data_IF_988761924164
#
_entry.id   IF_988761924164
#
_cell.length_a   1.000
_cell.length_b   1.000
_cell.length_c   1.000
_cell.angle_alpha   90.00
_cell.angle_beta   90.00
_cell.angle_gamma   90.00
#
_symmetry.space_group_name_H-M   'P 1'
#
loop_
_entity.id
_entity.type
_entity.pdbx_description
1 polymer ?
#
# COMPACT_ATOMS: atom_id res chain seq x y z
N UNK A 1 15.83 18.57 2.83
CA UNK A 1 15.23 18.10 3.62
C UNK A 1 13.60 18.36 3.63
N UNK A 2 13.06 17.05 3.47
CA UNK A 2 11.11 17.29 3.45
C UNK A 2 11.00 17.68 4.15
N UNK A 3 9.75 19.10 4.80
CA UNK A 3 9.16 19.40 5.54
C UNK A 3 8.31 18.35 5.97
N UNK A 4 8.12 17.78 7.35
CA UNK A 4 6.81 17.10 7.56
C UNK A 4 5.28 17.53 7.55
N UNK A 5 4.51 17.27 6.62
CA UNK A 5 3.68 18.01 6.60
C UNK A 5 2.62 17.39 6.96
N UNK A 6 1.70 17.44 7.72
CA UNK A 6 0.61 17.13 8.81
C UNK A 6 -0.19 16.69 7.48
N UNK A 7 -0.74 15.13 7.47
CA UNK A 7 -1.24 15.01 6.28
C UNK A 7 -3.20 15.23 6.74
N UNK A 8 -3.98 16.26 6.39
CA UNK A 8 -5.35 16.26 6.07
C UNK A 8 -5.86 14.40 6.02
N UNK A 9 -6.77 13.94 7.26
CA UNK A 9 -7.55 12.99 7.07
C UNK A 9 -8.53 13.68 6.83
N UNK A 10 -9.28 13.21 5.28
CA UNK A 10 -10.73 13.42 4.59
C UNK A 10 -11.33 12.00 5.06
N UNK A 11 -12.69 11.98 6.27
CA UNK A 11 -13.23 11.31 6.10
C UNK A 11 -14.71 11.15 5.00
N UNK A 12 -14.64 10.41 4.15
CA UNK A 12 -15.10 10.30 2.97
C UNK A 12 -16.73 9.33 3.36
N UNK A 13 -17.81 9.99 2.95
CA UNK A 13 -19.16 9.63 3.26
C UNK A 13 -19.17 8.13 1.83
N UNK A 14 -20.34 7.49 2.29
CA UNK A 14 -20.29 6.72 0.86
C UNK A 14 -20.99 6.83 -0.30
N UNK A 15 -20.97 8.01 -0.81
CA UNK A 15 -21.59 7.93 -1.61
C UNK A 15 -21.00 9.06 -2.88
N UNK A 16 -19.11 8.96 -3.15
CA UNK A 16 -19.27 9.38 -4.39
C UNK A 16 -19.00 8.49 -5.28
N UNK A 17 -19.43 8.10 -6.25
CA UNK A 17 -19.49 7.42 -7.21
C UNK A 17 -18.73 7.81 -8.50
N UNK A 18 -17.66 7.66 -8.74
CA UNK A 18 -16.75 8.61 -9.33
C UNK A 18 -17.83 7.94 -11.17
N UNK A 19 -17.92 8.77 -11.96
CA UNK A 19 -18.55 8.66 -13.01
C UNK A 19 -18.50 7.72 -14.39
N UNK A 20 -18.90 6.85 -14.41
CA UNK A 20 -18.64 5.85 -15.46
C UNK A 20 -18.66 6.65 -16.76
N UNK A 21 -17.76 6.94 -17.28
CA UNK A 21 -17.54 7.29 -18.68
C UNK A 21 -16.16 7.88 -19.00
N UNK A 22 -14.88 7.37 -19.48
CA UNK A 22 -13.69 7.64 -20.08
C UNK A 22 -13.11 6.03 -20.81
N UNK A 23 -12.47 6.49 -21.92
CA UNK A 23 -12.10 5.09 -22.09
C UNK A 23 -10.76 4.67 -21.46
N UNK A 24 -11.33 3.59 -20.43
CA UNK A 24 -9.75 3.10 -19.57
C UNK A 24 -9.10 2.43 -20.72
N UNK A 25 -7.74 2.83 -20.60
CA UNK A 25 -6.43 2.32 -21.00
C UNK A 25 -6.00 1.41 -19.99
N UNK A 26 -6.77 -0.08 -20.07
CA UNK A 26 -6.51 -1.37 -19.24
C UNK A 26 -5.24 -1.44 -19.60
N UNK A 27 -3.73 -1.58 -19.17
CA UNK A 27 -2.61 -2.25 -19.29
C UNK A 27 -3.10 -3.66 -18.31
N UNK A 28 -3.53 -4.41 -19.31
CA UNK A 28 -3.97 -5.74 -18.68
C UNK A 28 -2.82 -6.59 -18.43
N UNK A 29 -2.24 -6.67 -17.65
CA UNK A 29 -1.29 -7.75 -17.04
C UNK A 29 -2.11 -9.36 -16.63
N UNK A 30 -0.97 -10.46 -16.47
CA UNK A 30 -1.58 -11.40 -17.29
C UNK A 30 -2.70 -12.54 -15.71
N UNK A 31 -3.34 -12.77 -16.13
CA UNK A 31 -4.08 -13.56 -14.96
C UNK A 31 -3.10 -14.30 -13.89
N UNK A 32 -3.49 -14.03 -13.01
CA UNK A 32 -2.64 -14.44 -11.37
C UNK A 32 -1.75 -13.44 -10.51
N UNK A 33 -1.77 -11.94 -11.48
CA UNK A 33 -0.76 -10.91 -10.81
C UNK A 33 -2.06 -10.47 -8.95
N UNK A 34 -0.83 -10.89 -8.29
CA UNK A 34 -1.60 -9.72 -6.58
C UNK A 34 -1.97 -8.20 -6.82
N UNK A 35 -1.32 -7.76 -8.34
CA UNK A 35 -1.61 -5.81 -7.93
C UNK A 35 -2.25 -5.81 -10.02
N UNK A 36 -2.76 -5.22 -9.56
CA UNK A 36 -3.59 -4.84 -10.53
C UNK A 36 -3.13 -2.91 -10.57
N UNK A 37 -2.74 -2.79 -12.18
CA UNK A 37 -2.55 -1.47 -12.23
C UNK A 37 -3.68 -0.74 -13.62
N UNK A 38 -3.71 0.32 -13.34
CA UNK A 38 -4.45 1.67 -14.23
C UNK A 38 -4.50 2.72 -14.55
N UNK A 39 -3.78 3.42 -15.60
CA UNK A 39 -3.59 4.58 -15.47
C UNK A 39 -5.07 5.82 -16.02
N UNK A 40 -5.09 6.93 -15.47
CA UNK A 40 -6.25 7.47 -16.00
C UNK A 40 -5.70 8.92 -15.69
N UNK A 41 -5.80 10.14 -16.61
CA UNK A 41 -5.66 11.27 -16.23
C UNK A 41 -4.37 11.61 -16.11
N UNK A 42 -3.22 11.17 -15.73
CA UNK A 42 -2.04 10.97 -15.45
C UNK A 42 -1.88 10.30 -13.96
N UNK A 43 -3.30 9.93 -13.38
CA UNK A 43 -3.13 9.15 -12.14
C UNK A 43 -2.24 7.53 -12.42
N UNK A 44 -2.31 6.99 -11.64
CA UNK A 44 -1.65 5.21 -11.48
C UNK A 44 -2.39 5.13 -10.42
N UNK A 45 -3.37 4.04 -10.92
CA UNK A 45 -3.95 3.10 -9.57
C UNK A 45 -3.27 2.23 -9.33
N UNK A 46 -2.99 1.88 -8.37
CA UNK A 46 -2.29 0.59 -7.70
C UNK A 46 -3.22 -0.04 -6.88
N UNK A 47 -4.19 -1.32 -7.29
CA UNK A 47 -4.84 -2.03 -6.37
C UNK A 47 -4.34 -3.15 -6.05
N UNK A 48 -4.68 -3.18 -5.13
CA UNK A 48 -3.75 -4.29 -4.24
C UNK A 48 -5.00 -5.78 -4.51
N UNK A 49 -4.79 -7.20 -5.27
CA UNK A 49 -5.39 -7.83 -5.66
C UNK A 49 -5.19 -9.39 -5.36
N UNK A 50 -5.39 -9.27 -3.76
CA UNK A 50 -5.35 -10.58 -3.20
C UNK A 50 -6.57 -10.89 -1.93
N UNK A 51 -7.91 -10.46 -2.44
CA UNK A 51 -8.77 -10.31 -1.84
C UNK A 51 -9.31 -11.51 -1.01
N UNK A 52 -8.95 -12.71 -0.96
CA UNK A 52 -9.24 -14.10 -0.42
C UNK A 52 -8.48 -13.74 0.66
N UNK A 53 -6.67 -13.47 0.92
CA UNK A 53 -5.94 -13.16 1.66
C UNK A 53 -6.26 -11.87 2.25
N UNK A 54 -7.42 -11.17 2.04
CA UNK A 54 -7.47 -9.82 2.66
C UNK A 54 -6.44 -8.30 2.25
N UNK A 55 -5.84 -8.60 0.92
CA UNK A 55 -4.42 -8.31 0.43
C UNK A 55 -3.67 -8.10 1.51
N UNK A 56 -3.21 -9.37 2.22
CA UNK A 56 -2.22 -9.44 2.75
C UNK A 56 -0.89 -9.64 1.83
N UNK A 57 0.60 -9.23 2.14
CA UNK A 57 1.65 -8.68 1.37
C UNK A 57 2.13 -10.27 1.47
N UNK A 58 2.63 -10.94 0.48
CA UNK A 58 3.30 -12.09 -0.24
C UNK A 58 4.65 -11.39 -0.27
N UNK A 59 6.13 -12.11 -1.06
CA UNK A 59 6.80 -11.77 -1.33
C UNK A 59 6.30 -11.19 -3.37
N UNK A 60 5.78 -11.79 -3.58
CA UNK A 60 5.28 -11.40 -4.84
C UNK A 60 4.76 -10.14 -4.88
N UNK A 61 3.95 -9.80 -4.29
CA UNK A 61 3.16 -8.84 -3.86
C UNK A 61 3.55 -7.60 -3.31
N UNK A 62 4.86 -7.99 -2.39
CA UNK A 62 6.22 -7.00 -2.45
C UNK A 62 6.49 -6.18 -3.43
N UNK A 63 7.24 -7.28 -4.41
CA UNK A 63 7.95 -6.86 -5.45
C UNK A 63 6.82 -6.32 -6.63
N UNK A 64 6.19 -6.64 -7.01
CA UNK A 64 5.02 -6.03 -8.08
C UNK A 64 4.60 -4.62 -7.82
N UNK A 65 4.33 -4.28 -6.42
CA UNK A 65 3.68 -3.08 -5.32
C UNK A 65 5.75 -2.26 -5.86
N UNK A 66 6.46 -2.48 -5.46
CA UNK A 66 7.66 -2.30 -5.39
C UNK A 66 8.33 -1.27 -6.70
N UNK A 67 8.06 -2.55 -7.69
CA UNK A 67 8.59 -2.23 -9.26
C UNK A 67 7.14 -0.88 -10.15
N UNK A 68 6.23 -1.49 -9.40
CA UNK A 68 5.00 -0.37 -9.66
C UNK A 68 5.78 0.95 -9.11
N UNK A 69 5.83 0.69 -8.28
CA UNK A 69 6.55 2.60 -7.79
C UNK A 69 7.63 3.11 -8.28
N UNK A 70 8.76 2.04 -8.39
CA UNK A 70 9.75 2.75 -9.24
C UNK A 70 9.33 2.73 -10.64
N UNK A 71 8.68 2.12 -11.74
CA UNK A 71 8.26 2.76 -12.92
C UNK A 71 7.32 3.56 -13.01
N UNK A 72 6.44 4.18 -11.98
CA UNK A 72 5.75 5.35 -11.90
C UNK A 72 6.56 6.46 -11.76
N UNK A 73 7.92 5.86 -10.53
CA UNK A 73 8.75 7.07 -10.58
C UNK A 73 9.16 7.85 -11.82
N UNK A 74 9.83 6.85 -12.71
CA UNK A 74 10.66 6.73 -14.27
C UNK A 74 9.34 7.41 -15.45
N UNK A 75 8.17 7.47 -14.91
CA UNK A 75 7.29 7.66 -15.92
C UNK A 75 6.67 9.28 -16.32
N UNK A 76 7.07 9.63 -16.94
CA UNK A 76 6.76 11.06 -17.43
C UNK A 76 5.45 11.55 -17.49
N UNK A 77 4.57 10.61 -17.98
CA UNK A 77 2.85 10.61 -18.11
C UNK A 77 2.38 10.27 -16.64
N UNK A 78 3.05 9.78 -15.66
CA UNK A 78 2.03 9.74 -14.04
C UNK A 78 2.99 10.61 -13.46
N UNK A 79 1.77 11.57 -12.59
CA UNK A 79 1.13 12.60 -11.74
C UNK A 79 1.63 12.01 -10.75
N UNK A 80 0.59 11.21 -10.34
CA UNK A 80 0.13 10.54 -9.23
C UNK A 80 0.01 9.42 -8.80
N UNK A 81 0.53 8.67 -7.74
CA UNK A 81 0.18 7.35 -7.79
C UNK A 81 -1.23 7.41 -6.34
N UNK A 82 -1.96 6.18 -6.75
CA UNK A 82 -3.28 5.73 -5.97
C UNK A 82 -2.97 4.58 -5.63
N UNK A 83 -2.86 4.17 -4.41
CA UNK A 83 -3.00 3.03 -4.03
C UNK A 83 -4.35 2.75 -2.62
N UNK A 84 -4.71 1.36 -3.61
CA UNK A 84 -6.09 1.08 -2.71
C UNK A 84 -6.05 -0.29 -2.72
N UNK A 85 -7.10 -1.37 -2.14
CA UNK A 85 -7.22 -2.35 -1.75
C UNK A 85 -8.75 -3.38 -2.63
N UNK A 86 -8.69 -4.31 -3.32
CA UNK A 86 -9.73 -4.61 -3.56
C UNK A 86 -10.56 -5.43 -2.87
N UNK A 87 -11.65 -5.67 -2.98
CA UNK A 87 -12.79 -6.28 -1.90
C UNK A 87 -12.78 -5.62 -0.25
N UNK A 88 -12.94 -6.20 0.57
CA UNK A 88 -13.35 -5.42 1.92
C UNK A 88 -12.16 -5.17 2.89
N UNK A 89 -10.80 -5.44 2.54
CA UNK A 89 -9.95 -5.12 2.89
C UNK A 89 -8.97 -4.07 2.24
N UNK A 90 -8.47 -2.73 2.81
CA UNK A 90 -7.12 -2.41 2.01
C UNK A 90 -5.66 -3.57 2.23
N UNK A 91 -5.22 -4.09 3.42
CA UNK A 91 -4.35 -4.72 3.57
C UNK A 91 -4.33 -5.59 4.92
N UNK A 92 -4.18 -6.78 5.00
CA UNK A 92 -3.78 -7.36 6.14
C UNK A 92 -2.44 -7.61 6.61
N UNK A 93 -1.67 -7.07 6.02
CA UNK A 93 -0.38 -6.95 6.28
C UNK A 93 0.54 -8.17 5.70
N UNK A 94 1.58 -7.99 6.71
CA UNK A 94 2.50 -9.14 6.07
C UNK A 94 1.40 -10.92 5.87
N UNK A 95 2.32 -11.65 5.14
CA UNK A 95 1.56 -13.08 4.97
C UNK A 95 2.12 -13.25 5.94
N UNK A 96 1.28 -14.08 7.27
CA UNK A 96 1.70 -14.98 7.86
C UNK A 96 2.27 -16.37 7.63
N UNK A 97 1.64 -17.06 6.71
CA UNK A 97 1.94 -17.90 6.57
C UNK A 97 3.36 -18.44 5.68
N UNK A 98 3.81 -17.70 4.46
CA UNK A 98 4.84 -16.90 3.85
C UNK A 98 5.73 -16.47 4.65
N UNK A 99 5.53 -15.83 5.47
CA UNK A 99 6.70 -15.19 7.04
C UNK A 99 7.24 -16.68 7.84
N UNK A 100 6.56 -17.54 7.93
CA UNK A 100 6.50 -19.00 8.43
C UNK A 100 7.45 -19.67 8.15
N UNK A 101 7.02 -19.30 6.67
CA UNK A 101 7.96 -20.54 5.82
C UNK A 101 9.15 -20.44 5.34
N UNK A 102 9.48 -18.43 5.24
CA UNK A 102 10.41 -18.05 5.08
C UNK A 102 11.92 -18.28 6.52
N UNK A 103 10.75 -18.32 7.83
CA UNK A 103 12.12 -18.96 8.58
C UNK A 103 11.90 -20.11 8.84
N UNK A 104 11.42 -21.01 8.52
CA UNK A 104 11.40 -22.89 8.76
C UNK A 104 12.11 -23.26 7.83
N UNK A 105 11.85 -22.69 6.15
CA UNK A 105 12.27 -23.38 4.82
C UNK A 105 13.33 -22.83 4.63
N UNK A 106 14.72 -23.77 4.50
CA UNK A 106 16.26 -23.15 3.94
C UNK A 106 16.10 -23.08 2.19
N UNK A 107 14.85 -23.71 1.37
CA UNK A 107 14.85 -23.42 0.25
C UNK A 107 13.63 -22.16 -0.63
N UNK A 108 13.32 -21.62 1.04
CA UNK A 108 12.31 -21.06 0.49
C UNK A 108 13.06 -19.78 -0.43
N UNK A 109 12.29 -18.86 -1.86
CA UNK A 109 12.89 -18.40 -2.61
C UNK A 109 12.55 -16.94 -1.89
N UNK A 110 13.06 -15.97 -1.89
CA UNK A 110 12.54 -14.60 -1.46
C UNK A 110 12.62 -13.72 -2.86
N UNK A 111 11.65 -12.75 -2.40
CA UNK A 111 11.59 -11.92 -3.76
C UNK A 111 12.90 -11.18 -4.27
N UNK A 112 12.73 -10.65 -5.66
CA UNK A 112 13.77 -9.22 -5.65
C UNK A 112 14.11 -8.10 -5.20
N UNK A 113 12.62 -7.60 -4.58
CA UNK A 113 12.57 -6.34 -3.37
C UNK A 113 12.01 -6.71 -2.49
N UNK A 114 11.17 -7.63 -1.97
CA UNK A 114 10.56 -8.00 -0.54
C UNK A 114 10.36 -6.86 -0.10
N UNK A 115 10.18 -6.96 1.21
CA UNK A 115 9.73 -5.94 2.13
C UNK A 115 10.40 -4.98 2.35
N UNK A 116 11.85 -5.20 2.57
CA UNK A 116 13.08 -3.58 2.15
C UNK A 116 13.04 -3.22 1.05
N UNK A 117 12.97 -3.80 0.09
CA UNK A 117 12.85 -2.79 -1.50
C UNK A 117 11.76 -2.45 -1.64
N UNK A 118 10.79 -2.81 -1.15
CA UNK A 118 9.08 -2.04 -1.11
C UNK A 118 9.01 -0.38 -0.27
N UNK A 119 9.60 -0.96 1.18
CA UNK A 119 10.16 0.28 2.00
C UNK A 119 11.32 1.61 1.44
N UNK A 120 11.95 1.16 0.54
CA UNK A 120 13.39 1.97 0.10
C UNK A 120 12.69 2.62 -1.35
N UNK A 121 11.79 1.54 -2.00
CA UNK A 121 11.07 2.39 -2.91
C UNK A 121 10.03 3.75 -2.27
N UNK A 122 9.15 3.63 -1.45
CA UNK A 122 8.32 3.69 -0.62
C UNK A 122 8.93 5.40 -0.35
N UNK A 123 10.19 5.61 0.58
CA UNK A 123 11.13 6.56 0.80
C UNK A 123 12.03 7.27 -0.08
N UNK A 124 12.28 6.77 -1.42
CA UNK A 124 12.63 7.96 -2.37
C UNK A 124 11.33 8.15 -3.27
N UNK A 125 10.14 7.64 -2.86
CA UNK A 125 9.05 7.96 -3.97
C UNK A 125 9.26 9.58 -4.71
N UNK A 126 9.21 10.31 -5.62
CA UNK A 126 9.25 11.56 -6.11
C UNK A 126 7.93 12.33 -6.37
N UNK A 127 7.08 11.42 -6.61
CA UNK A 127 5.84 12.08 -7.09
C UNK A 127 4.67 11.47 -5.88
N UNK A 128 3.74 12.47 -5.61
CA UNK A 128 2.36 11.98 -4.41
C UNK A 128 1.72 10.95 -5.05
N UNK A 129 1.68 10.39 -3.58
CA UNK A 129 1.60 9.13 -3.01
C UNK A 129 0.17 9.33 -1.91
N UNK A 130 -0.64 8.35 -2.90
CA UNK A 130 -2.29 8.81 -2.04
C UNK A 130 -2.43 7.66 -1.60
N UNK A 131 -3.12 7.26 -0.70
CA UNK A 131 -3.45 6.40 -0.74
C UNK A 131 -5.00 6.43 0.01
N UNK A 132 -5.92 5.21 -0.74
CA UNK A 132 -7.39 5.02 -0.54
C UNK A 132 -7.68 3.82 0.37
N UNK A 133 -8.09 3.98 2.19
CA UNK A 133 -8.62 2.57 2.74
C UNK A 133 -9.49 2.61 2.66
N UNK A 134 -9.87 0.98 2.16
CA UNK A 134 -11.24 1.35 1.61
C UNK A 134 -12.09 -0.28 2.76
N UNK A 135 -11.29 -0.11 3.01
CA UNK A 135 -11.25 -1.53 4.60
C UNK A 135 -10.27 -1.15 5.89
N UNK A 136 -9.89 -2.65 5.65
CA UNK A 136 -9.37 -2.87 7.06
C UNK A 136 -7.52 -2.89 7.17
N UNK A 137 -6.79 -2.36 7.64
CA UNK A 137 -5.25 -2.10 7.21
C UNK A 137 -4.87 -2.33 8.30
N UNK A 138 -3.62 -3.95 8.32
CA UNK A 138 -3.05 -4.31 9.32
C UNK A 138 -1.60 -4.29 9.20
N UNK A 139 -0.60 -3.68 9.95
CA UNK A 139 0.87 -4.01 9.84
C UNK A 139 1.33 -2.83 9.22
N UNK A 140 2.24 -3.93 8.10
CA UNK A 140 2.26 -2.77 6.67
C UNK A 140 1.27 -2.15 6.44
N UNK A 141 -0.33 -2.64 6.05
CA UNK A 141 -1.58 -1.84 5.48
C UNK A 141 -1.76 -1.21 6.13
N UNK A 142 -1.16 -0.51 7.49
CA UNK A 142 -1.52 0.55 8.58
C UNK A 142 -0.01 1.82 8.41
N UNK A 143 1.11 0.81 8.73
CA UNK A 143 2.44 1.31 8.69
C UNK A 143 2.96 2.62 7.49
N UNK A 144 2.21 1.73 5.95
CA UNK A 144 2.42 2.32 4.59
C UNK A 144 2.08 3.95 4.67
N UNK A 145 0.83 4.02 5.25
CA UNK A 145 0.02 5.07 5.14
C UNK A 145 1.37 6.28 5.99
N UNK A 146 2.54 5.88 6.50
CA UNK A 146 3.24 7.10 6.91
C UNK A 146 3.94 7.60 6.38
N UNK A 147 3.99 7.11 4.87
CA UNK A 147 4.69 7.33 3.59
C UNK A 147 3.74 8.27 2.60
N UNK A 148 2.82 7.93 2.67
CA UNK A 148 1.80 8.46 1.72
C UNK A 148 1.84 10.10 1.99
N UNK A 149 1.35 11.19 0.99
CA UNK A 149 0.59 12.54 1.32
C UNK A 149 0.00 12.43 1.73
N UNK A 150 -1.24 11.87 1.20
CA UNK A 150 -2.84 11.69 1.61
C UNK A 150 -2.77 10.23 1.79
N UNK A 151 -4.00 10.33 2.78
CA UNK A 151 -4.85 9.15 2.83
C UNK A 151 -6.29 9.91 2.93
N UNK A 152 -7.40 9.04 2.82
CA UNK A 152 -8.46 8.75 2.60
C UNK A 152 -9.07 7.38 3.12
N UNK A 153 -9.82 7.54 3.75
CA UNK A 153 -10.66 6.51 5.12
C UNK A 153 -12.26 6.00 4.72
N UNK A 154 -12.41 4.51 4.40
CA UNK A 154 -13.51 4.64 4.65
C UNK A 154 -13.89 4.52 5.96
N UNK A 155 -15.43 5.43 6.24
CA UNK A 155 -15.88 5.17 7.28
C UNK A 155 -15.93 4.10 8.19
N UNK A 156 -16.26 2.91 7.68
CA UNK A 156 -15.53 1.59 8.05
C UNK A 156 -14.37 0.97 8.11
N UNK A 157 -13.12 1.64 7.93
CA UNK A 157 -11.82 1.33 7.49
C UNK A 157 -11.71 0.90 9.33
N UNK A 158 -10.30 -0.07 9.63
CA UNK A 158 -10.10 -0.07 10.59
C UNK A 158 -8.41 0.18 10.42
N UNK A 159 -7.78 0.71 11.56
CA UNK A 159 -6.30 0.64 10.89
C UNK A 159 -5.57 -0.06 12.15
N UNK A 160 -4.93 -0.78 12.43
CA UNK A 160 -4.15 -1.47 13.45
C UNK A 160 -2.52 -1.99 13.36
N UNK A 161 -1.80 -1.70 14.11
CA UNK A 161 -0.12 -2.35 14.20
C UNK A 161 -0.24 -3.00 15.29
N UNK A 162 -0.47 -4.27 14.71
CA UNK A 162 0.01 -5.49 15.80
C UNK A 162 0.46 -5.72 16.71
N UNK A 163 2.28 -4.74 16.75
CA UNK A 163 3.39 -5.20 16.90
C UNK A 163 4.00 -5.99 18.56
N UNK A 164 2.78 -5.35 19.26
CA UNK A 164 2.95 -5.73 20.59
C UNK A 164 2.54 -7.26 21.03
N UNK A 165 1.37 -7.76 19.86
CA UNK A 165 0.62 -8.88 19.99
C UNK A 165 1.43 -9.92 19.60
N UNK A 166 1.92 -9.58 18.59
CA UNK A 166 3.04 -10.55 18.00
C UNK A 166 4.40 -10.56 18.44
N UNK A 167 4.64 -9.87 19.26
CA UNK A 167 6.07 -10.09 19.69
C UNK A 167 7.28 -9.28 19.18
N UNK A 168 6.84 -8.51 18.28
CA UNK A 168 7.89 -7.54 16.95
C UNK A 168 7.93 -5.91 16.86
N UNK A 169 9.26 -5.95 16.92
CA UNK A 169 9.56 -4.19 17.19
C UNK A 169 8.58 -3.75 15.92
N UNK A 170 8.25 -1.89 15.87
CA UNK A 170 7.80 -1.84 15.21
C UNK A 170 8.61 -1.29 14.02
N UNK A 171 7.96 -1.64 12.51
CA UNK A 171 8.19 -1.27 11.24
C UNK A 171 8.22 -0.27 10.78
N UNK A 172 8.52 -0.54 9.27
CA UNK A 172 8.50 0.61 8.27
C UNK A 172 8.05 1.87 9.09
N UNK A 173 9.43 2.43 9.91
CA UNK A 173 9.60 3.95 10.68
C UNK A 173 8.05 3.93 11.63
N UNK A 174 7.10 3.23 11.85
CA UNK A 174 5.61 3.75 12.28
C UNK A 174 5.86 4.78 13.24
N UNK A 175 6.93 3.92 14.48
CA UNK A 175 7.04 4.55 15.85
C UNK A 175 7.66 6.47 15.11
N UNK A 176 7.66 6.66 14.19
CA UNK A 176 8.47 7.91 14.01
C UNK A 176 7.24 9.03 13.27
N UNK A 177 7.05 8.02 12.11
CA UNK A 177 6.19 8.60 10.98
C UNK A 177 4.57 8.77 11.77
N UNK A 178 4.45 7.43 12.43
CA UNK A 178 2.77 7.54 12.92
C UNK A 178 2.71 9.08 13.87
N UNK A 179 2.98 8.54 14.99
CA UNK A 179 3.14 10.33 15.66
C UNK A 179 3.26 11.36 15.28
N UNK A 180 3.85 12.07 14.05
CA UNK A 180 4.33 12.63 13.60
C UNK A 180 2.92 13.03 12.96
N UNK A 181 2.16 11.84 12.31
CA UNK A 181 0.98 12.30 11.25
C UNK A 181 -0.40 12.31 12.44
N UNK A 182 -0.40 11.85 13.27
CA UNK A 182 -1.76 11.58 13.78
C UNK A 182 -1.85 12.69 15.40
N UNK A 183 -0.38 12.73 15.77
CA UNK A 183 -0.31 13.17 17.04
C UNK A 183 0.25 12.08 18.23
N UNK A 184 0.22 12.55 19.52
CA UNK A 184 0.84 11.80 20.49
C UNK A 184 -0.61 11.70 21.66
N UNK A 185 -1.26 11.73 21.25
CA UNK A 185 -2.49 11.54 21.82
C UNK A 185 -3.23 10.18 21.49
#
# INVERSE_FOLDING_TARGET
>A
GRQVRRLPVAVMAPSVVLGADSPRTRTSYPAGMTLQISDEARVRTLTLDRPEALNAFNEVLYDATAQALLDAADDPTVAVVLLTGNGRGFSAGTDLLEMHRMATDPDFERGTHGFLGLLDALVDFPKPLVCAVNGVGLGIGATILGFADLAFMSSTARLKCPFTSLGVAPEAASSYLLPLLVGRQ
#
